data_IF_815044671307
#
_entry.id   IF_815044671307
#
_cell.length_a   1.000
_cell.length_b   1.000
_cell.length_c   1.000
_cell.angle_alpha   90.00
_cell.angle_beta   90.00
_cell.angle_gamma   90.00
#
_symmetry.space_group_name_H-M   'P 1'
#
loop_
_entity.id
_entity.type
_entity.pdbx_description
1 polymer ?
#
# COMPACT_ATOMS: atom_id res chain seq x y z
N UNK A 1 4.26 3.06 6.25
CA UNK A 1 4.89 4.38 5.26
C UNK A 1 4.93 5.53 6.19
N UNK A 2 4.08 5.53 7.26
CA UNK A 2 4.62 6.92 7.46
C UNK A 2 5.81 6.87 9.27
N UNK A 3 6.22 5.79 9.30
CA UNK A 3 7.33 5.32 9.91
C UNK A 3 8.38 5.48 8.74
N UNK A 4 8.35 5.63 7.39
CA UNK A 4 9.32 5.32 6.30
C UNK A 4 9.40 7.33 6.15
N UNK A 5 8.53 7.81 6.10
CA UNK A 5 8.48 9.40 5.95
C UNK A 5 8.92 9.95 7.29
N UNK A 6 8.98 9.59 8.34
CA UNK A 6 9.75 10.10 9.70
C UNK A 6 11.08 9.88 9.73
N UNK A 7 11.56 8.81 9.20
CA UNK A 7 12.88 8.14 9.24
C UNK A 7 13.68 9.55 8.17
N UNK A 8 13.05 9.28 6.81
CA UNK A 8 13.52 10.45 5.78
C UNK A 8 13.32 12.07 6.25
N UNK A 9 12.33 12.58 6.68
CA UNK A 9 12.26 13.41 7.89
C UNK A 9 13.75 13.66 8.73
N UNK A 10 14.42 12.53 9.31
CA UNK A 10 15.38 12.39 10.00
C UNK A 10 16.47 12.82 9.98
N UNK A 11 16.95 12.19 7.96
CA UNK A 11 17.96 12.83 7.73
C UNK A 11 17.82 11.40 7.08
N UNK A 12 17.18 10.12 7.22
CA UNK A 12 17.91 9.35 6.41
C UNK A 12 18.11 9.49 4.83
N UNK A 13 18.94 8.81 3.94
CA UNK A 13 19.01 9.43 2.61
C UNK A 13 18.03 8.32 1.75
N UNK A 14 17.55 7.46 2.52
CA UNK A 14 16.48 6.59 1.96
C UNK A 14 16.12 5.35 2.49
N UNK A 15 14.86 5.17 2.56
CA UNK A 15 14.20 3.88 3.47
C UNK A 15 13.96 2.61 2.78
N UNK A 16 14.48 1.30 3.25
CA UNK A 16 14.06 -0.10 2.62
C UNK A 16 13.00 -0.44 3.01
N UNK A 17 11.66 -0.47 2.58
CA UNK A 17 10.01 -1.03 2.84
C UNK A 17 10.17 -2.33 2.61
N UNK A 18 9.75 -3.32 3.47
CA UNK A 18 9.55 -4.68 3.00
C UNK A 18 7.93 -5.02 3.28
N UNK A 19 7.06 -5.33 2.88
CA UNK A 19 6.25 -5.92 3.25
C UNK A 19 5.79 -7.30 2.59
N UNK A 20 5.67 -8.04 3.80
CA UNK A 20 5.44 -9.40 3.58
C UNK A 20 4.38 -9.48 4.15
N UNK A 21 3.57 -10.52 3.50
CA UNK A 21 2.21 -10.94 4.06
C UNK A 21 2.56 -13.02 3.22
N UNK A 22 1.94 -13.64 3.95
CA UNK A 22 1.32 -15.00 3.95
C UNK A 22 -0.11 -15.27 4.46
N UNK A 23 -0.30 -16.64 3.77
CA UNK A 23 -1.16 -17.33 4.37
C UNK A 23 -1.67 -17.36 5.65
N UNK A 24 -2.77 -17.36 6.20
CA UNK A 24 -2.62 -17.75 7.75
C UNK A 24 -2.52 -19.51 7.75
N UNK A 25 -2.20 -20.14 8.57
CA UNK A 25 -2.47 -21.33 9.17
C UNK A 25 -3.84 -21.71 8.48
N UNK A 26 -3.58 -23.42 8.20
CA UNK A 26 -5.11 -23.64 7.63
C UNK A 26 -6.43 -23.77 8.59
N UNK A 27 -5.80 -23.97 9.80
CA UNK A 27 -7.06 -24.25 10.93
C UNK A 27 -7.83 -22.66 11.07
N UNK A 28 -6.89 -21.11 10.47
CA UNK A 28 -7.82 -19.74 10.40
C UNK A 28 -8.38 -19.92 9.23
N UNK A 29 -8.32 -20.76 8.42
CA UNK A 29 -8.85 -20.40 7.04
C UNK A 29 -10.47 -20.13 7.06
N UNK A 30 -11.49 -20.74 7.96
CA UNK A 30 -12.39 -20.22 7.93
C UNK A 30 -12.96 -19.06 8.56
N UNK A 31 -12.40 -18.19 9.42
CA UNK A 31 -11.71 -16.74 9.79
C UNK A 31 -11.81 -15.49 8.86
N UNK A 32 -10.58 -16.37 8.50
CA UNK A 32 -9.64 -15.10 7.93
C UNK A 32 -9.36 -15.57 6.25
N UNK A 33 -9.73 -14.70 5.30
CA UNK A 33 -9.46 -14.80 3.96
C UNK A 33 -8.63 -13.73 3.40
N UNK A 34 -7.23 -13.04 3.87
CA UNK A 34 -7.02 -11.87 3.50
C UNK A 34 -5.60 -12.43 2.39
N UNK A 35 -5.11 -13.07 2.11
CA UNK A 35 -4.16 -12.72 0.84
C UNK A 35 -4.23 -14.18 -0.29
N UNK A 36 -4.36 -13.95 -1.38
CA UNK A 36 -4.46 -15.15 -2.10
C UNK A 36 -2.79 -16.09 -2.55
N UNK A 37 -1.95 -15.88 -1.96
CA UNK A 37 -0.48 -16.57 -1.53
C UNK A 37 0.37 -15.52 -0.69
N UNK A 38 1.29 -16.14 -0.57
CA UNK A 38 2.48 -15.94 0.16
C UNK A 38 3.36 -14.26 -1.01
N UNK A 39 3.34 -13.61 -0.59
CA UNK A 39 4.43 -12.51 -1.14
C UNK A 39 5.17 -11.56 -0.16
N UNK A 40 5.96 -11.54 -1.14
CA UNK A 40 7.25 -10.04 -0.19
C UNK A 40 7.49 -8.73 -1.38
N UNK A 41 6.84 -7.57 -1.27
CA UNK A 41 7.69 -6.45 -1.76
C UNK A 41 8.52 -5.67 -0.96
N UNK A 42 9.93 -5.27 -1.37
CA UNK A 42 10.77 -4.44 -1.33
C UNK A 42 10.42 -3.22 -2.45
N UNK A 43 10.58 -1.84 -1.40
CA UNK A 43 10.28 -0.59 -2.15
C UNK A 43 11.27 0.04 -1.42
N UNK A 44 12.30 0.57 -2.24
CA UNK A 44 13.62 1.80 -1.98
C UNK A 44 12.78 3.25 -1.97
N UNK A 45 12.47 3.61 -0.68
CA UNK A 45 11.99 5.03 -0.61
C UNK A 45 12.97 5.97 -0.26
N UNK A 46 12.89 7.35 -1.22
CA UNK A 46 13.73 8.58 -1.08
C UNK A 46 12.88 9.68 -0.91
N UNK A 47 13.26 10.42 -0.54
CA UNK A 47 12.95 12.06 -0.55
C UNK A 47 12.35 12.44 -1.73
N UNK A 48 11.18 13.20 -1.83
CA UNK A 48 11.49 13.22 -3.47
C UNK A 48 9.36 13.70 -3.47
N UNK A 49 8.81 14.04 -4.28
CA UNK A 49 7.39 14.51 -4.34
C UNK A 49 6.99 13.74 -5.92
N UNK A 50 7.32 12.76 -6.34
CA UNK A 50 6.46 12.15 -7.53
C UNK A 50 5.34 11.21 -7.13
N UNK A 51 5.28 11.19 -6.27
CA UNK A 51 3.56 9.98 -5.35
C UNK A 51 3.46 11.04 -4.11
N UNK A 52 2.11 11.52 -4.10
CA UNK A 52 1.51 12.03 -3.17
C UNK A 52 0.26 10.70 -2.49
N UNK A 53 0.19 10.87 -1.23
CA UNK A 53 -0.50 10.13 -0.44
C UNK A 53 -1.38 11.28 0.46
N UNK A 54 -2.68 10.65 0.25
CA UNK A 54 -4.07 11.61 0.82
C UNK A 54 -4.88 10.76 1.89
N UNK A 55 -5.46 11.19 2.67
CA UNK A 55 -6.11 10.10 3.71
C UNK A 55 -7.37 11.25 3.23
N UNK A 56 -8.61 10.00 3.33
CA UNK A 56 -10.09 10.74 2.95
C UNK A 56 -10.61 9.65 3.84
N UNK A 57 -12.26 10.16 3.66
CA UNK A 57 -13.14 9.61 3.85
C UNK A 57 -13.76 8.83 3.34
N UNK A 58 -14.74 7.74 2.82
CA UNK A 58 -15.34 7.25 1.90
C UNK A 58 -16.42 7.99 1.44
N UNK A 59 -16.41 8.13 0.66
CA UNK A 59 -17.75 9.17 0.04
C UNK A 59 -18.91 8.08 -0.29
N UNK A 60 -18.67 6.33 -0.77
CA UNK A 60 -19.25 5.44 -1.47
C UNK A 60 -18.92 4.18 -0.04
N UNK A 61 -19.82 3.25 -0.56
CA UNK A 61 -19.59 1.79 0.05
C UNK A 61 -18.48 1.51 -0.80
N UNK A 62 -16.68 1.22 -0.67
CA UNK A 62 -15.62 0.97 -1.48
C UNK A 62 -15.74 -0.78 -1.93
N UNK A 63 -15.56 -0.83 -2.90
CA UNK A 63 -15.51 -2.05 -3.30
C UNK A 63 -13.88 -3.43 -3.31
N UNK A 64 -14.10 -4.23 -2.92
CA UNK A 64 -12.98 -5.17 -2.54
C UNK A 64 -12.37 -4.91 -3.70
N UNK A 65 -10.84 -4.63 -3.48
CA UNK A 65 -9.77 -4.83 -4.00
C UNK A 65 -9.61 -6.23 -4.52
N UNK A 66 -9.47 -6.61 -5.73
CA UNK A 66 -8.78 -7.69 -6.28
C UNK A 66 -7.63 -8.40 -5.85
N UNK A 67 -6.38 -7.36 -5.58
CA UNK A 67 -5.41 -7.45 -5.51
C UNK A 67 -5.14 -6.85 -3.83
N UNK A 68 -4.17 -7.34 -2.99
CA UNK A 68 -3.70 -6.96 -2.05
C UNK A 68 -2.84 -5.54 -2.23
N UNK A 69 -2.94 -4.38 -1.06
CA UNK A 69 -2.35 -3.01 -1.07
C UNK A 69 -1.52 -3.29 -1.48
N UNK A 70 0.16 -3.50 -1.19
CA UNK A 70 0.99 -3.72 -1.36
C UNK A 70 1.68 -3.84 -3.07
N UNK A 71 0.86 -5.12 -4.04
CA UNK A 71 0.44 -5.32 -5.13
C UNK A 71 -0.26 -4.28 -5.84
N UNK A 72 -1.21 -3.70 -5.42
CA UNK A 72 -1.89 -2.27 -5.96
C UNK A 72 -1.13 -1.45 -6.52
N UNK A 73 -0.32 -0.94 -4.92
CA UNK A 73 0.57 0.03 -5.21
C UNK A 73 1.79 0.01 -6.11
N UNK A 74 2.19 -1.48 -6.49
CA UNK A 74 3.09 -1.95 -6.92
C UNK A 74 2.87 -1.63 -8.62
N UNK A 75 1.86 -2.23 -8.89
CA UNK A 75 1.06 -1.75 -10.41
C UNK A 75 0.93 -0.32 -10.74
N UNK A 76 0.84 0.44 -10.00
CA UNK A 76 0.52 1.84 -9.85
C UNK A 76 2.25 2.60 -10.40
N UNK A 77 2.83 1.89 -9.10
CA UNK A 77 4.97 1.97 -9.48
C UNK A 77 5.01 1.89 -11.34
N UNK A 78 4.93 0.64 -11.42
CA UNK A 78 5.12 0.18 -12.85
C UNK A 78 4.48 0.80 -14.42
N UNK A 79 3.59 1.90 -13.58
CA UNK A 79 2.98 2.76 -14.32
C UNK A 79 1.71 2.33 -15.61
N UNK A 80 1.29 1.61 -14.80
CA UNK A 80 -0.25 0.93 -15.35
C UNK A 80 -1.35 1.51 -14.71
N UNK A 81 -0.54 2.39 -13.84
CA UNK A 81 -2.20 3.60 -12.97
C UNK A 81 -1.30 4.64 -12.53
N UNK A 82 -2.05 5.91 -12.85
CA UNK A 82 -1.29 6.70 -12.23
C UNK A 82 -2.08 6.98 -10.81
N UNK A 83 -3.03 6.58 -10.44
CA UNK A 83 -3.89 6.84 -8.66
C UNK A 83 -4.16 5.32 -8.20
N UNK A 84 -3.98 4.85 -7.04
CA UNK A 84 -4.54 3.79 -6.66
C UNK A 84 -4.84 3.90 -5.42
N UNK A 85 -6.12 3.37 -5.16
CA UNK A 85 -6.98 4.04 -3.93
C UNK A 85 -7.15 2.62 -3.41
N UNK A 86 -6.43 2.62 -1.25
CA UNK A 86 -6.74 1.87 -0.81
C UNK A 86 -7.56 2.07 0.48
N UNK A 87 -8.97 1.00 0.58
CA UNK A 87 -9.91 1.64 1.41
C UNK A 87 -9.44 0.68 2.79
N UNK A 88 -9.83 1.16 3.75
CA UNK A 88 -9.15 0.46 5.04
C UNK A 88 -10.64 1.13 6.05
N UNK A 89 -11.55 -0.02 6.52
CA UNK A 89 -12.74 0.54 7.39
C UNK A 89 -13.23 2.14 6.85
N UNK A 90 -12.97 2.87 7.41
CA UNK A 90 -14.12 3.99 7.61
C UNK A 90 -12.92 5.59 6.62
N UNK A 91 -11.50 4.66 6.33
CA UNK A 91 -10.97 5.52 5.07
C UNK A 91 -10.41 5.12 4.24
N UNK A 92 -10.06 5.88 3.35
CA UNK A 92 -9.44 6.00 2.18
C UNK A 92 -8.31 6.50 1.48
N UNK A 93 -7.44 5.93 1.85
CA UNK A 93 -5.93 6.24 1.23
C UNK A 93 -5.84 5.80 -0.14
N UNK A 94 -5.41 7.69 -0.63
CA UNK A 94 -5.03 7.28 -2.04
C UNK A 94 -3.94 7.96 -2.77
N UNK A 95 -3.09 7.36 -3.26
CA UNK A 95 -1.53 7.33 -3.96
C UNK A 95 -2.24 8.33 -5.42
N UNK A 96 -1.47 9.03 -5.62
CA UNK A 96 -1.15 9.58 -6.71
C UNK A 96 -0.22 10.06 -7.48
N UNK A 97 0.15 9.52 -8.44
CA UNK A 97 1.28 10.19 -9.48
C UNK A 97 1.20 12.00 -9.93
N UNK A 98 2.35 12.56 -9.33
CA UNK A 98 2.49 13.69 -9.45
C UNK A 98 2.49 14.17 -11.27
N UNK A 99 1.46 15.12 -12.00
CA UNK A 99 1.52 15.26 -13.64
C UNK A 99 3.26 15.14 -13.73
#
# INVERSE_FOLDING_TARGET
MLEAAALLKEGAPAVLLVVTEEKPPEAYSTWIDDVPFPYAVGLLITPGTDWQLSLNSPADALSKTQWPHALNLLRALLGQQTTCQHAWKHRVWTWQRSP
#
